data_IF_715504493982
#
_entry.id   IF_715504493982
#
_cell.length_a   1.000
_cell.length_b   1.000
_cell.length_c   1.000
_cell.angle_alpha   90.00
_cell.angle_beta   90.00
_cell.angle_gamma   90.00
#
_symmetry.space_group_name_H-M   'P 1'
#
loop_
_entity.id
_entity.type
_entity.pdbx_description
1 polymer ?
#
# COMPACT_ATOMS: atom_id res chain seq x y z
N UNK A 1 -21.94 1.88 22.12
CA UNK A 1 -21.42 1.48 20.81
C UNK A 1 -21.74 0.90 19.72
N UNK A 2 -22.31 1.41 18.36
CA UNK A 2 -23.00 0.56 17.50
C UNK A 2 -21.44 -0.40 16.38
N UNK A 3 -21.60 -1.05 16.71
CA UNK A 3 -20.41 -2.11 15.80
C UNK A 3 -20.51 -1.93 13.97
N UNK A 4 -19.31 -1.29 13.66
CA UNK A 4 -19.83 -1.07 12.23
C UNK A 4 -19.78 -2.41 11.49
N UNK A 5 -19.88 -2.46 10.74
CA UNK A 5 -20.14 -3.93 9.73
C UNK A 5 -19.21 -3.52 8.73
N UNK A 6 -18.10 -3.53 8.53
CA UNK A 6 -17.27 -3.46 7.08
C UNK A 6 -17.42 -4.97 6.20
N UNK A 7 -17.60 -5.06 5.10
CA UNK A 7 -17.72 -5.88 3.81
C UNK A 7 -16.43 -5.60 3.31
N UNK A 8 -15.15 -6.37 3.25
CA UNK A 8 -14.45 -6.70 2.19
C UNK A 8 -14.87 -6.92 1.00
N UNK A 9 -14.80 -6.26 0.10
CA UNK A 9 -14.82 -6.22 -1.69
C UNK A 9 -13.55 -6.82 -2.01
N UNK A 10 -12.88 -7.44 -1.16
CA UNK A 10 -11.17 -8.45 -2.01
C UNK A 10 -10.91 -8.71 -1.12
N UNK A 11 -11.07 -9.41 -0.14
CA UNK A 11 -9.90 -10.71 0.78
C UNK A 11 -10.89 -11.62 1.21
N UNK A 12 -10.32 -12.57 0.95
CA UNK A 12 -10.49 -13.66 1.48
C UNK A 12 -9.95 -13.87 3.51
N UNK A 13 -10.79 -12.82 3.69
CA UNK A 13 -10.77 -12.90 5.39
C UNK A 13 -11.52 -14.46 5.66
N UNK A 14 -10.77 -15.38 6.54
CA UNK A 14 -11.26 -16.33 6.93
C UNK A 14 -12.47 -15.56 7.83
N UNK A 15 -14.03 -16.93 7.90
CA UNK A 15 -15.15 -16.53 8.44
C UNK A 15 -15.11 -15.79 9.72
N UNK A 16 -15.59 -14.76 10.07
CA UNK A 16 -14.99 -14.20 11.55
C UNK A 16 -15.97 -14.04 12.52
N UNK A 17 -17.40 -14.58 11.70
CA UNK A 17 -18.38 -15.39 12.26
C UNK A 17 -19.58 -13.52 12.03
N UNK A 18 -19.29 -12.44 11.62
CA UNK A 18 -19.72 -11.11 11.23
C UNK A 18 -20.15 -11.35 10.18
N UNK A 19 -21.86 -11.03 10.55
CA UNK A 19 -22.73 -10.96 9.55
C UNK A 19 -22.80 -9.80 8.38
N UNK A 20 -22.63 -9.79 6.94
CA UNK A 20 -21.70 -8.88 6.20
C UNK A 20 -23.60 -9.24 5.22
N UNK A 21 -24.44 -9.20 6.00
CA UNK A 21 -25.83 -8.68 5.19
C UNK A 21 -26.13 -7.21 4.96
N UNK A 22 -25.71 -6.56 5.58
CA UNK A 22 -25.87 -5.03 5.32
C UNK A 22 -24.20 -4.24 5.40
N UNK A 23 -23.44 -4.14 4.74
CA UNK A 23 -22.63 -4.01 4.98
C UNK A 23 -22.11 -2.14 4.69
N UNK A 24 -21.19 -1.90 5.66
CA UNK A 24 -21.22 -0.13 5.54
C UNK A 24 -20.26 0.42 5.19
N UNK A 25 -19.37 -0.17 4.52
CA UNK A 25 -18.33 0.45 4.11
C UNK A 25 -17.56 -0.98 2.64
N UNK A 26 -16.97 -0.21 1.85
CA UNK A 26 -16.21 -0.92 0.67
C UNK A 26 -14.54 -0.71 1.25
N UNK A 27 -13.90 -2.18 1.12
CA UNK A 27 -12.53 -2.03 1.19
C UNK A 27 -12.13 -2.78 0.04
N UNK A 28 -11.00 -2.55 0.12
CA UNK A 28 -9.87 -2.38 -1.83
C UNK A 28 -8.62 -3.37 -1.18
N UNK A 29 -8.56 -4.34 -1.07
CA UNK A 29 -6.65 -4.86 -0.79
C UNK A 29 -6.89 -5.74 -2.77
N UNK A 30 -5.49 -6.60 -2.39
CA UNK A 30 -5.03 -7.37 -3.87
C UNK A 30 -5.77 -8.49 -3.89
N UNK A 31 -6.70 -8.93 -4.62
CA UNK A 31 -7.40 -9.58 -4.93
C UNK A 31 -7.94 -9.61 -6.27
N UNK A 32 -7.27 -10.79 -7.18
CA UNK A 32 -7.33 -10.34 -8.54
C UNK A 32 -8.37 -11.17 -9.19
N UNK A 33 -8.60 -12.28 -8.34
CA UNK A 33 -9.81 -13.38 -8.59
C UNK A 33 -11.35 -12.41 -8.43
N UNK A 34 -11.43 -11.72 -7.66
CA UNK A 34 -12.73 -10.26 -7.41
C UNK A 34 -12.47 -9.15 -8.36
N UNK A 35 -11.58 -8.71 -8.98
CA UNK A 35 -11.87 -7.74 -10.04
C UNK A 35 -12.18 -7.90 -11.06
N UNK A 36 -13.63 -8.09 -10.65
CA UNK A 36 -14.53 -8.46 -12.01
C UNK A 36 -15.89 -7.02 -12.30
N UNK A 37 -16.31 -7.46 -13.21
CA UNK A 37 -17.30 -6.20 -13.60
C UNK A 37 -18.41 -6.11 -12.77
N UNK A 38 -18.86 -7.68 -11.82
CA UNK A 38 -19.97 -7.63 -10.90
C UNK A 38 -19.68 -7.15 -9.87
N UNK A 39 -18.16 -7.37 -9.33
CA UNK A 39 -18.11 -7.06 -7.95
C UNK A 39 -17.73 -5.66 -8.26
N UNK A 40 -17.03 -5.27 -8.51
CA UNK A 40 -17.03 -3.49 -9.11
C UNK A 40 -17.91 -2.67 -9.09
N UNK A 41 -18.74 -3.35 -9.96
CA UNK A 41 -19.94 -2.68 -9.65
C UNK A 41 -20.93 -2.44 -8.54
N UNK A 42 -20.90 -3.68 -7.65
CA UNK A 42 -21.72 -3.57 -6.09
C UNK A 42 -20.73 -2.89 -5.13
N UNK A 43 -19.35 -3.20 -5.25
CA UNK A 43 -18.81 -2.09 -4.35
C UNK A 43 -19.02 -0.45 -5.14
N UNK A 44 -19.18 -0.10 -6.30
CA UNK A 44 -19.78 1.47 -7.07
C UNK A 44 -20.69 1.65 -6.54
N UNK A 45 -21.71 0.57 -6.54
CA UNK A 45 -23.31 1.56 -5.67
C UNK A 45 -23.44 1.52 -4.45
N UNK A 46 -22.76 0.86 -3.36
CA UNK A 46 -22.42 0.91 -1.99
C UNK A 46 -21.69 2.82 -1.56
N UNK A 47 -20.61 2.36 -2.59
CA UNK A 47 -20.27 4.26 -2.43
C UNK A 47 -21.14 5.15 -3.19
N UNK A 48 -21.98 4.85 -3.92
CA UNK A 48 -23.01 6.03 -4.49
C UNK A 48 -23.92 6.39 -3.08
N UNK A 49 -24.08 5.00 -2.41
CA UNK A 49 -25.05 4.96 -0.88
C UNK A 49 -24.63 5.87 0.18
N UNK A 50 -23.31 5.87 -0.39
CA UNK A 50 -22.49 6.54 0.98
C UNK A 50 -21.35 5.61 2.08
N UNK A 51 -21.52 4.63 1.43
CA UNK A 51 -20.64 3.53 1.71
C UNK A 51 -18.84 4.45 1.86
N UNK A 52 -18.12 4.49 2.56
CA UNK A 52 -16.78 4.92 2.68
C UNK A 52 -15.59 4.21 1.84
N UNK A 53 -14.48 4.38 0.90
CA UNK A 53 -14.00 3.91 0.12
C UNK A 53 -12.76 3.57 1.47
N UNK A 54 -12.57 2.33 1.08
CA UNK A 54 -10.99 2.31 2.48
C UNK A 54 -10.03 1.65 0.70
N UNK A 55 -8.37 1.31 0.87
CA UNK A 55 -7.73 0.74 0.11
C UNK A 55 -6.65 0.62 1.22
N UNK A 56 -6.20 -0.86 0.92
CA UNK A 56 -5.13 -1.30 1.99
C UNK A 56 -4.33 -0.70 1.32
N UNK A 57 -3.91 -0.58 0.33
CA UNK A 57 -2.94 0.25 -0.40
C UNK A 57 -3.46 0.51 -1.91
N UNK A 58 -2.86 1.45 -2.41
CA UNK A 58 -2.70 2.02 -3.80
C UNK A 58 -1.74 1.47 -4.89
N UNK A 59 -1.40 0.71 -4.78
CA UNK A 59 0.26 -0.23 -5.56
C UNK A 59 -0.25 -0.06 -6.80
N UNK A 60 0.33 0.35 -7.57
CA UNK A 60 0.16 0.12 -8.91
C UNK A 60 0.20 -1.55 -9.85
N UNK A 61 1.11 -1.69 -9.20
CA UNK A 61 1.62 -2.94 -9.77
C UNK A 61 2.37 -3.56 -8.86
N UNK A 62 2.22 -5.26 -8.74
CA UNK A 62 3.53 -5.99 -8.26
C UNK A 62 4.43 -6.98 -9.23
N UNK A 63 5.28 -7.81 -8.49
CA UNK A 63 5.66 -8.33 -9.91
C UNK A 63 5.74 -10.02 -8.88
N UNK A 64 5.33 -10.80 -10.10
CA UNK A 64 4.81 -11.64 -10.57
C UNK A 64 5.61 -12.92 -11.00
N UNK A 65 5.82 -14.07 -11.21
CA UNK A 65 7.08 -14.91 -11.84
C UNK A 65 7.03 -14.37 -13.64
N UNK A 66 5.43 -14.56 -13.78
CA UNK A 66 5.17 -14.06 -15.25
C UNK A 66 5.69 -12.61 -16.32
N UNK A 67 5.84 -12.01 -14.70
CA UNK A 67 6.47 -10.62 -15.19
C UNK A 67 5.58 -9.29 -14.17
N UNK A 68 5.08 -8.18 -15.00
CA UNK A 68 4.24 -6.99 -13.71
C UNK A 68 2.99 -7.52 -13.68
N UNK A 69 2.14 -7.77 -12.49
CA UNK A 69 0.45 -7.61 -12.79
C UNK A 69 0.11 -6.23 -12.28
N UNK A 70 -0.86 -6.05 -12.22
CA UNK A 70 -1.68 -4.95 -12.12
C UNK A 70 -2.23 -5.33 -10.28
N UNK A 71 -1.54 -4.16 -9.70
CA UNK A 71 -2.11 -3.71 -8.20
C UNK A 71 -3.11 -3.28 -7.97
N UNK A 72 -3.75 -3.20 -6.88
CA UNK A 72 -5.23 -2.72 -6.72
C UNK A 72 -5.26 -1.05 -6.97
N UNK A 73 -4.34 -0.58 -6.90
CA UNK A 73 -4.31 0.78 -7.77
C UNK A 73 -5.65 1.51 -8.67
N UNK A 74 -4.98 0.56 -9.23
CA UNK A 74 -5.93 0.73 -11.15
C UNK A 74 -7.43 0.49 -10.25
N UNK A 75 -7.90 -0.23 -9.78
CA UNK A 75 -8.96 -0.54 -8.90
C UNK A 75 -10.03 0.23 -8.55
N UNK A 76 -9.18 0.68 -7.48
CA UNK A 76 -9.16 1.59 -6.10
C UNK A 76 -9.99 3.35 -6.85
N UNK A 77 -8.89 3.52 -8.12
CA UNK A 77 -8.58 4.71 -8.94
C UNK A 77 -9.54 4.49 -9.52
N UNK A 78 -9.79 3.33 -10.49
CA UNK A 78 -11.79 3.47 -11.39
C UNK A 78 -12.97 3.90 -10.69
N UNK A 79 -12.73 2.89 -9.02
CA UNK A 79 -13.77 3.74 -8.12
C UNK A 79 -14.24 5.17 -7.40
N UNK A 80 -12.77 5.19 -7.14
CA UNK A 80 -12.76 6.67 -7.53
C UNK A 80 -13.19 7.72 -8.42
N UNK A 81 -12.51 7.72 -9.41
CA UNK A 81 -13.26 8.44 -10.87
C UNK A 81 -14.68 8.01 -10.93
N UNK A 82 -15.37 6.91 -10.96
CA UNK A 82 -16.78 6.60 -11.29
C UNK A 82 -17.67 7.34 -10.13
N UNK A 83 -17.37 7.36 -8.97
CA UNK A 83 -18.20 8.17 -7.75
C UNK A 83 -17.69 9.31 -7.26
N UNK A 84 -17.01 9.76 -7.83
CA UNK A 84 -16.46 11.17 -7.59
C UNK A 84 -16.23 11.36 -5.95
N UNK A 85 -15.16 10.25 -5.68
CA UNK A 85 -14.65 10.12 -4.18
C UNK A 85 -13.30 10.23 -4.23
N UNK A 86 -12.58 10.11 -2.57
CA UNK A 86 -11.65 9.71 -2.70
C UNK A 86 -11.11 8.74 -1.73
N UNK A 87 -10.52 7.60 -1.75
CA UNK A 87 -10.55 6.25 -1.31
C UNK A 87 -8.80 6.81 0.49
N UNK A 88 -9.79 6.76 1.25
CA UNK A 88 -8.84 6.38 2.67
C UNK A 88 -7.52 5.56 2.24
N UNK A 89 -6.81 5.44 2.35
CA UNK A 89 -5.22 5.00 1.75
C UNK A 89 -5.17 4.48 3.48
N UNK A 90 -4.75 3.36 3.81
CA UNK A 90 -4.06 2.52 5.31
C UNK A 90 -2.86 3.12 4.70
N UNK A 91 -2.47 1.90 3.92
CA UNK A 91 -0.75 1.41 3.79
C UNK A 91 -0.15 2.27 3.77
N UNK A 92 0.72 1.64 2.70
CA UNK A 92 2.45 2.82 2.25
C UNK A 92 1.49 3.27 1.11
N UNK A 93 1.69 4.82 0.75
CA UNK A 93 2.81 5.31 1.37
C UNK A 93 2.40 6.37 2.54
N UNK A 94 1.10 5.85 3.07
CA UNK A 94 0.62 6.75 3.95
C UNK A 94 1.38 7.24 5.54
N UNK A 95 1.79 8.09 6.12
CA UNK A 95 2.50 8.43 6.97
C UNK A 95 1.88 7.68 8.05
N UNK A 96 1.07 7.28 8.31
CA UNK A 96 0.53 6.60 9.56
C UNK A 96 1.16 4.84 9.25
N UNK A 97 1.09 4.89 8.29
CA UNK A 97 2.03 3.03 8.03
C UNK A 97 3.52 3.04 8.72
N UNK A 98 4.14 3.98 8.10
CA UNK A 98 5.26 4.54 8.83
C UNK A 98 5.49 4.60 10.30
N UNK A 99 4.58 5.36 10.41
CA UNK A 99 4.68 6.13 12.13
C UNK A 99 4.25 5.24 13.04
N UNK A 100 2.96 3.91 12.42
CA UNK A 100 2.70 2.80 13.59
C UNK A 100 4.00 2.02 13.13
N UNK A 101 4.72 1.66 12.49
CA UNK A 101 5.90 0.62 12.30
C UNK A 101 7.18 0.89 13.72
N UNK A 102 7.42 2.41 13.24
CA UNK A 102 7.91 3.18 14.63
C UNK A 102 7.89 3.25 15.90
N UNK A 103 6.26 3.63 16.14
CA UNK A 103 6.08 3.29 17.57
C UNK A 103 6.04 1.73 17.99
N UNK A 104 5.91 0.67 17.26
CA UNK A 104 5.97 -0.61 17.56
C UNK A 104 7.64 -1.01 17.70
N UNK A 105 8.42 -0.46 17.15
CA UNK A 105 9.93 -0.60 17.12
C UNK A 105 10.39 0.16 18.53
N UNK A 106 9.70 1.16 19.20
CA UNK A 106 10.23 1.89 19.97
C UNK A 106 11.34 2.94 19.41
N UNK A 107 11.32 3.43 18.38
CA UNK A 107 12.43 4.31 17.53
C UNK A 107 11.74 5.76 17.22
N UNK A 108 12.87 6.28 17.17
CA UNK A 108 12.55 7.95 16.56
C UNK A 108 12.21 7.42 14.96
N UNK A 109 12.04 8.58 13.58
CA UNK A 109 12.50 8.28 12.25
C UNK A 109 13.67 8.57 11.45
N UNK A 110 14.37 9.49 12.79
CA UNK A 110 15.74 9.44 12.30
C UNK A 110 16.77 7.80 12.71
N UNK A 111 16.10 7.32 13.61
CA UNK A 111 16.82 6.30 13.68
C UNK A 111 16.41 4.50 13.13
N UNK A 112 15.59 4.92 12.08
CA UNK A 112 14.79 4.17 10.82
C UNK A 112 15.27 3.77 9.47
N UNK A 113 15.48 2.96 8.84
CA UNK A 113 15.65 2.35 7.56
C UNK A 113 14.47 2.00 6.96
N UNK A 114 14.12 2.40 5.71
CA UNK A 114 13.25 1.45 4.94
C UNK A 114 13.82 1.13 3.76
N UNK A 115 13.82 -0.01 3.58
CA UNK A 115 14.12 -0.74 2.54
C UNK A 115 13.11 -1.49 1.73
N UNK A 116 13.23 -1.12 0.81
CA UNK A 116 11.65 -1.46 -0.44
C UNK A 116 12.27 -0.81 -1.84
N UNK A 117 11.30 -1.64 -2.65
CA UNK A 117 11.77 -1.94 -4.26
C UNK A 117 10.21 -1.14 -5.03
N UNK A 118 10.31 -0.16 -4.14
CA UNK A 118 8.86 0.69 -4.81
C UNK A 118 9.64 2.01 -4.12
N UNK A 119 10.19 2.76 -5.13
CA UNK A 119 10.55 4.53 -5.06
C UNK A 119 9.42 5.53 -4.06
N UNK A 120 8.12 5.19 -4.35
CA UNK A 120 7.01 6.15 -4.07
C UNK A 120 6.29 5.78 -2.69
N UNK A 121 6.12 4.26 -3.08
CA UNK A 121 5.37 4.14 -2.16
C UNK A 121 6.44 3.36 -0.87
N UNK A 122 7.80 2.69 -0.79
CA UNK A 122 8.08 2.44 0.40
C UNK A 122 9.33 3.65 0.73
N UNK A 123 10.29 3.97 -0.84
CA UNK A 123 11.46 5.34 -0.04
C UNK A 123 10.55 6.27 0.35
N UNK A 124 9.72 7.25 -0.69
CA UNK A 124 9.01 8.24 -0.45
C UNK A 124 8.09 8.41 0.72
N UNK A 125 7.46 7.10 0.79
CA UNK A 125 6.63 7.15 1.95
C UNK A 125 7.40 7.47 3.13
N UNK A 126 8.29 6.53 3.07
CA UNK A 126 9.59 6.59 4.45
C UNK A 126 10.08 7.89 4.71
N UNK A 127 10.45 8.24 3.75
CA UNK A 127 11.24 9.99 3.68
C UNK A 127 9.99 10.73 3.94
N UNK A 128 8.81 10.54 3.85
CA UNK A 128 7.87 12.12 4.23
C UNK A 128 6.97 11.46 5.83
N UNK A 129 7.91 10.53 6.37
CA UNK A 129 7.47 9.83 7.54
C UNK A 129 8.46 10.06 8.45
N UNK A 130 9.92 11.09 8.01
CA UNK A 130 11.35 11.26 8.45
C UNK A 130 12.33 10.06 8.76
N UNK A 131 12.13 9.21 7.56
CA UNK A 131 13.03 7.99 8.07
C UNK A 131 13.95 7.89 6.55
N UNK A 132 15.19 7.08 6.68
CA UNK A 132 15.85 7.11 5.35
C UNK A 132 15.18 6.15 4.85
N UNK A 133 15.14 6.29 3.17
CA UNK A 133 14.82 5.34 2.36
C UNK A 133 15.63 4.52 1.25
N UNK A 134 15.96 3.01 1.38
CA UNK A 134 16.86 2.35 0.51
C UNK A 134 15.62 1.59 -0.21
N UNK A 135 16.38 2.24 -2.20
CA UNK A 135 15.85 1.30 -2.85
C UNK A 135 16.61 0.20 -3.33
N UNK A 136 16.18 -0.93 -3.66
CA UNK A 136 16.50 -2.01 -4.00
C UNK A 136 15.96 -2.29 -5.48
N UNK A 137 16.93 -2.83 -6.40
CA UNK A 137 16.97 -3.14 -7.72
C UNK A 137 16.21 -4.49 -8.12
N UNK A 138 15.58 -4.85 -7.20
CA UNK A 138 14.72 -6.27 -7.43
C UNK A 138 13.13 -5.56 -7.08
N UNK A 139 12.30 -7.01 -7.29
CA UNK A 139 11.04 -6.83 -7.38
C UNK A 139 10.48 -6.35 -8.20
N UNK A 140 9.91 -5.06 -7.94
CA UNK A 140 8.92 -4.16 -9.12
C UNK A 140 9.69 -3.28 -9.88
N UNK A 141 10.89 -2.82 -9.03
CA UNK A 141 12.32 -1.36 -9.58
C UNK A 141 12.22 -1.88 -11.23
N UNK A 142 12.12 -0.73 -11.92
CA UNK A 142 12.55 -0.24 -12.95
C UNK A 142 13.43 1.00 -13.07
N UNK A 143 14.28 0.18 -14.17
CA UNK A 143 15.34 1.50 -14.39
C UNK A 143 14.64 3.07 -13.92
N UNK A 144 15.65 3.72 -13.85
CA UNK A 144 15.51 5.07 -13.52
C UNK A 144 14.22 5.20 -12.54
N UNK A 145 13.98 4.59 -11.75
CA UNK A 145 12.80 4.63 -10.19
C UNK A 145 13.35 5.48 -8.96
N UNK A 146 14.78 5.49 -8.95
CA UNK A 146 15.51 6.25 -8.51
C UNK A 146 15.25 7.88 -8.11
N UNK A 147 15.00 8.40 -9.73
CA UNK A 147 14.71 9.88 -10.34
C UNK A 147 12.83 9.76 -9.79
N UNK A 148 12.37 8.85 -9.26
CA UNK A 148 10.74 9.30 -9.00
C UNK A 148 10.29 10.03 -7.73
N UNK A 149 11.01 10.22 -6.40
CA UNK A 149 10.99 10.82 -5.49
C UNK A 149 11.78 12.23 -5.64
N UNK A 150 11.76 12.94 -4.36
CA UNK A 150 12.29 14.38 -4.36
C UNK A 150 12.20 14.29 -2.67
N UNK A 151 13.04 13.88 -1.92
CA UNK A 151 14.45 13.92 -2.46
C UNK A 151 14.63 12.50 -2.84
N UNK A 152 15.99 12.47 -3.54
CA UNK A 152 16.03 11.02 -3.83
C UNK A 152 16.37 10.00 -2.60
N UNK A 153 16.23 8.71 -2.93
CA UNK A 153 16.64 7.59 -2.00
C UNK A 153 17.82 7.78 -1.62
N UNK A 154 17.74 8.01 -0.42
CA UNK A 154 19.38 7.38 0.76
C UNK A 154 20.14 6.93 -0.15
N UNK A 155 20.07 5.50 -0.70
CA UNK A 155 20.86 4.66 -1.40
C UNK A 155 20.12 3.92 -2.51
N UNK A 156 20.85 3.71 -3.61
CA UNK A 156 20.07 2.44 -4.29
C UNK A 156 20.90 1.58 -4.70
N UNK A 157 20.93 0.09 -4.54
CA UNK A 157 21.60 -0.68 -4.22
C UNK A 157 20.66 -2.15 -5.31
N UNK A 158 21.64 -2.90 -5.34
CA UNK A 158 21.47 -4.22 -6.32
C UNK A 158 20.20 -5.31 -5.74
N UNK A 159 19.99 -5.45 -4.50
CA UNK A 159 19.64 -6.35 -3.25
C UNK A 159 19.57 -5.77 -2.18
N UNK A 160 18.64 -6.54 -1.26
CA UNK A 160 18.42 -6.45 -0.08
C UNK A 160 19.88 -6.90 1.16
N UNK A 161 20.63 -7.96 0.90
CA UNK A 161 21.88 -7.70 1.32
C UNK A 161 23.07 -6.83 1.63
N UNK A 162 22.54 -6.13 0.11
CA UNK A 162 23.94 -5.14 0.12
C UNK A 162 23.04 -3.72 0.97
N UNK A 163 21.94 -3.22 0.84
CA UNK A 163 21.24 -2.04 1.69
C UNK A 163 21.58 -2.74 3.43
N UNK A 164 21.71 -3.76 3.90
CA UNK A 164 22.12 -4.17 5.11
C UNK A 164 23.52 -4.35 5.40
N UNK A 165 24.41 -4.82 4.03
CA UNK A 165 25.60 -4.57 4.56
C UNK A 165 26.26 -3.26 4.80
N UNK A 166 25.65 -1.99 3.73
CA UNK A 166 25.96 -0.54 3.73
C UNK A 166 25.52 -0.37 5.11
N UNK A 167 24.32 -0.64 5.90
CA UNK A 167 23.76 -0.38 7.07
C UNK A 167 24.49 -0.25 7.87
N UNK A 168 24.78 -1.60 7.84
CA UNK A 168 26.12 -2.19 9.43
C UNK A 168 27.77 -1.53 9.31
N UNK A 169 27.82 -1.41 7.78
CA UNK A 169 29.31 -0.47 7.63
C UNK A 169 29.21 1.13 8.21
N UNK A 170 27.81 1.96 7.70
CA UNK A 170 28.02 3.13 7.45
C UNK A 170 27.24 4.06 8.62
N UNK A 171 25.84 3.32 9.09
CA UNK A 171 25.14 3.80 10.28
C UNK A 171 24.71 2.81 11.46
N UNK A 172 25.36 2.14 11.76
CA UNK A 172 25.49 1.73 13.02
C UNK A 172 27.06 1.67 13.41
#
# INVERSE_FOLDING_TARGET
>A
MIGRRVQAVCSVLPSTGIDTSEPDAVVIGLAPDHFNYQTLNRAFRMILDGAPLIAIHKARYYKRKDGLALGPGPFVTGLEYAADCKATVVGKPEKAFFTQALSDLGCSPSEAVMIGDDARDDVGGAQNAGMLGILVRTGKYRDGDEKKTDPPPYLTCNSFPDAVEHILQNLL
#
